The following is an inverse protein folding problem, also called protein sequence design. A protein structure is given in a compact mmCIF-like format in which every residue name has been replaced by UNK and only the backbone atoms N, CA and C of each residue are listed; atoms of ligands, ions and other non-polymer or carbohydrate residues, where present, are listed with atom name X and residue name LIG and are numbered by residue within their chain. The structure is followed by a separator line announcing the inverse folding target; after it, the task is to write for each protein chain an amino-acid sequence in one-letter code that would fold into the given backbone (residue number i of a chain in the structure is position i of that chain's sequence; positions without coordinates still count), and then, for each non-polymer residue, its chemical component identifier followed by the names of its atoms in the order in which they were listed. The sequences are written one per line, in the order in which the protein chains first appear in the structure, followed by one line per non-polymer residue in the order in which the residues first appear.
data_IF_128400114198
#
_entry.id   IF_128400114198
#
_cell.length_a   1.000
_cell.length_b   1.000
_cell.length_c   1.000
_cell.angle_alpha   90.00
_cell.angle_beta   90.00
_cell.angle_gamma   90.00
#
_symmetry.space_group_name_H-M   'P 1'
#
loop_
_entity.id
_entity.type
_entity.pdbx_description
1 polymer ?
#
# COMPACT_ATOMS: atom_id res chain seq x y z
N UNK A 1 14.53 -11.91 -5.42
CA UNK A 1 14.40 -12.55 -4.99
C UNK A 1 13.10 -13.61 -5.17
N UNK A 2 13.33 -14.70 -5.25
CA UNK A 2 11.62 -15.27 -4.57
C UNK A 2 11.54 -15.64 -3.11
N UNK A 3 12.02 -14.87 -2.27
CA UNK A 3 12.27 -15.76 -0.77
C UNK A 3 11.52 -14.89 0.09
N UNK A 4 10.91 -15.49 0.91
CA UNK A 4 10.18 -15.30 1.89
C UNK A 4 11.31 -15.43 3.32
N UNK A 5 12.12 -14.22 4.34
CA UNK A 5 12.93 -14.43 5.06
C UNK A 5 12.24 -14.08 6.63
N UNK A 6 12.86 -15.05 7.43
CA UNK A 6 12.46 -15.11 8.93
C UNK A 6 13.35 -14.47 9.58
N UNK A 7 13.38 -13.94 10.48
CA UNK A 7 14.60 -13.61 11.45
C UNK A 7 14.23 -13.87 13.10
N UNK A 8 15.16 -14.52 13.42
CA UNK A 8 14.79 -14.72 15.15
C UNK A 8 15.48 -13.60 15.67
N UNK A 9 15.45 -12.73 16.58
CA UNK A 9 15.81 -11.39 16.81
C UNK A 9 17.18 -12.11 17.87
N UNK A 10 16.50 -12.82 18.56
CA UNK A 10 17.32 -13.23 20.11
C UNK A 10 18.33 -14.23 19.50
N UNK A 11 18.32 -15.20 18.41
CA UNK A 11 19.37 -16.13 18.21
C UNK A 11 20.03 -15.98 17.46
N UNK A 12 19.51 -14.74 16.19
CA UNK A 12 20.12 -14.33 14.60
C UNK A 12 19.59 -15.55 13.99
N UNK A 13 19.15 -17.06 14.33
CA UNK A 13 18.60 -18.04 13.30
C UNK A 13 17.58 -17.50 12.05
N UNK A 14 18.19 -17.20 10.83
CA UNK A 14 17.66 -17.07 9.53
C UNK A 14 16.84 -17.92 8.92
N UNK A 15 15.76 -18.23 8.17
CA UNK A 15 14.69 -19.07 7.99
C UNK A 15 14.07 -18.72 7.04
N UNK A 16 14.49 -19.27 5.43
CA UNK A 16 14.31 -19.09 4.41
C UNK A 16 12.78 -19.76 3.67
N UNK A 17 11.71 -19.22 3.10
CA UNK A 17 10.75 -19.61 2.41
C UNK A 17 10.32 -19.56 1.02
N UNK A 18 10.77 -20.03 0.24
CA UNK A 18 10.68 -20.16 -1.44
C UNK A 18 9.02 -19.60 -1.75
N UNK A 19 9.15 -18.64 -2.08
CA UNK A 19 7.58 -18.02 -2.30
C UNK A 19 7.49 -18.96 -3.71
N UNK A 20 6.09 -19.41 -4.36
CA UNK A 20 5.50 -19.84 -5.27
C UNK A 20 5.68 -19.18 -6.49
N UNK A 21 5.99 -19.96 -7.55
CA UNK A 21 7.38 -19.49 -8.71
C UNK A 21 6.38 -18.21 -9.58
N UNK A 22 6.91 -17.15 -9.82
CA UNK A 22 7.06 -16.06 -10.94
C UNK A 22 6.04 -15.05 -9.67
N UNK A 23 6.22 -15.54 -8.41
CA UNK A 23 5.63 -14.08 -7.37
C UNK A 23 6.36 -12.50 -7.17
N UNK A 24 7.64 -13.00 -7.08
CA UNK A 24 8.84 -11.69 -6.90
C UNK A 24 8.05 -10.83 -6.01
N UNK A 25 7.58 -11.15 -4.59
CA UNK A 25 7.28 -9.92 -3.73
C UNK A 25 7.58 -8.64 -3.60
N UNK A 26 6.68 -7.87 -3.34
CA UNK A 26 7.66 -6.56 -3.01
C UNK A 26 7.43 -6.31 -1.95
N UNK A 27 6.33 -6.44 -1.07
CA UNK A 27 6.41 -6.19 0.47
C UNK A 27 5.89 -7.15 0.63
N UNK A 28 6.28 -7.18 2.68
CA UNK A 28 5.43 -8.40 3.69
C UNK A 28 4.51 -6.94 4.22
N UNK A 29 3.16 -7.93 4.58
CA UNK A 29 2.27 -7.42 5.92
C UNK A 29 2.47 -8.28 7.13
N UNK A 30 1.66 -7.82 8.28
CA UNK A 30 1.71 -8.58 9.33
C UNK A 30 -0.04 -8.67 8.95
N UNK A 31 -0.98 -9.79 9.59
CA UNK A 31 -2.02 -9.56 10.07
C UNK A 31 -1.90 -9.06 11.40
N UNK A 32 -2.96 -9.34 12.13
CA UNK A 32 -3.38 -8.91 13.77
C UNK A 32 -2.70 -10.64 14.36
N UNK A 33 -2.40 -11.28 13.61
CA UNK A 33 -2.39 -12.57 14.37
C UNK A 33 -0.63 -13.10 14.04
N UNK A 34 0.03 -12.19 13.11
CA UNK A 34 1.42 -12.15 13.00
C UNK A 34 1.79 -12.79 11.53
N UNK A 35 0.80 -13.55 11.16
CA UNK A 35 1.17 -14.00 9.49
C UNK A 35 1.40 -13.07 8.56
N UNK A 36 2.56 -13.51 8.21
CA UNK A 36 3.03 -12.83 6.93
C UNK A 36 2.51 -12.74 5.72
N UNK A 37 2.00 -12.03 5.71
CA UNK A 37 1.60 -11.73 4.12
C UNK A 37 2.39 -10.72 3.00
N UNK A 38 2.32 -11.51 1.76
CA UNK A 38 3.48 -11.08 1.04
C UNK A 38 2.32 -10.63 -0.15
N UNK A 39 3.17 -9.49 -1.25
CA UNK A 39 2.38 -8.81 -2.19
C UNK A 39 3.02 -9.21 -3.81
N UNK A 40 2.49 -10.01 -4.43
CA UNK A 40 3.15 -10.81 -5.39
C UNK A 40 3.23 -9.97 -6.74
N UNK A 41 4.07 -9.45 -6.64
CA UNK A 41 4.35 -8.04 -7.87
C UNK A 41 4.63 -8.58 -9.51
N UNK A 42 5.53 -9.31 -9.47
CA UNK A 42 5.01 -9.63 -10.92
C UNK A 42 3.81 -10.99 -11.30
N UNK A 43 3.60 -11.80 -10.64
CA UNK A 43 2.21 -12.27 -11.18
C UNK A 43 1.01 -12.28 -10.36
N UNK A 44 0.80 -10.86 -10.08
CA UNK A 44 -0.41 -10.39 -9.60
C UNK A 44 -1.43 -10.92 -8.49
N UNK A 45 -0.55 -11.79 -7.70
CA UNK A 45 -0.97 -12.43 -6.86
C UNK A 45 -0.91 -11.64 -4.93
N UNK A 46 -1.80 -11.35 -4.11
CA UNK A 46 -1.45 -11.56 -3.00
C UNK A 46 -1.52 -12.73 -1.70
N UNK A 47 -0.98 -13.30 -1.17
CA UNK A 47 -0.98 -14.42 -0.42
C UNK A 47 0.06 -14.00 0.99
N UNK A 48 -0.33 -15.64 1.90
CA UNK A 48 0.33 -15.62 3.42
C UNK A 48 1.11 -16.96 2.99
N UNK A 49 2.28 -17.08 4.26
CA UNK A 49 2.45 -17.82 4.93
C UNK A 49 2.08 -18.69 6.17
N UNK A 50 0.98 -19.77 6.26
CA UNK A 50 0.54 -19.60 7.32
C UNK A 50 1.61 -20.82 8.44
N UNK A 51 2.47 -19.98 9.24
CA UNK A 51 3.62 -20.62 10.17
C UNK A 51 3.72 -21.42 10.65
N UNK A 52 2.07 -22.49 10.98
CA UNK A 52 2.39 -23.95 11.54
C UNK A 52 2.47 -24.93 10.47
N UNK A 53 1.62 -24.65 9.44
CA UNK A 53 2.07 -25.52 8.19
C UNK A 53 3.15 -25.69 7.29
N UNK A 54 3.81 -24.24 7.28
CA UNK A 54 4.77 -23.28 6.45
C UNK A 54 4.03 -23.67 5.18
N UNK A 55 2.98 -23.90 4.83
CA UNK A 55 2.37 -23.69 3.57
C UNK A 55 1.98 -22.17 2.74
N UNK A 56 2.36 -21.84 1.74
CA UNK A 56 1.56 -20.55 0.93
C UNK A 56 -0.05 -21.15 0.76
N UNK A 57 -0.95 -19.82 1.15
CA UNK A 57 -2.22 -19.88 0.36
C UNK A 57 -1.83 -18.19 -0.41
N UNK A 58 -2.30 -18.69 -1.67
CA UNK A 58 -2.42 -17.60 -2.06
C UNK A 58 -3.99 -17.26 -3.25
N UNK A 59 -3.80 -16.04 -2.85
CA UNK A 59 -5.44 -15.24 -3.99
C UNK A 59 -4.69 -14.55 -5.02
N UNK A 60 -5.70 -15.19 -6.17
CA UNK A 60 -5.24 -14.20 -7.79
C UNK A 60 -6.04 -13.29 -7.89
N UNK A 61 -5.72 -12.17 -8.65
CA UNK A 61 -6.54 -11.04 -9.11
C UNK A 61 -7.83 -11.79 -9.92
N UNK A 62 -8.74 -10.28 -9.52
CA UNK A 62 -9.86 -11.36 -10.48
C UNK A 62 -10.04 -10.40 -11.80
N UNK A 63 -9.19 -9.58 -12.49
CA UNK A 63 -8.77 -8.71 -13.24
C UNK A 63 -7.08 -9.44 -14.10
N UNK A 64 -7.24 -9.41 -15.26
CA UNK A 64 -5.78 -9.75 -15.71
C UNK A 64 -4.87 -8.60 -15.67
N UNK A 65 -5.78 -7.39 -15.87
CA UNK A 65 -4.79 -6.20 -15.80
C UNK A 65 -4.74 -5.81 -14.49
N UNK A 66 -5.22 -6.14 -13.50
CA UNK A 66 -4.59 -5.98 -12.00
C UNK A 66 -2.94 -6.74 -12.03
N UNK A 67 -1.97 -6.85 -12.17
CA UNK A 67 -0.57 -7.59 -11.96
C UNK A 67 0.13 -7.26 -11.22
N UNK A 68 0.20 -6.18 -10.62
CA UNK A 68 1.22 -5.58 -9.35
C UNK A 68 1.19 -4.95 -8.60
N UNK A 69 0.34 -5.56 -7.62
CA UNK A 69 0.35 -5.21 -5.97
C UNK A 69 1.72 -4.88 -5.52
N UNK A 70 1.33 -4.08 -4.65
CA UNK A 70 2.80 -3.38 -4.24
C UNK A 70 2.88 -3.22 -3.04
N UNK A 71 2.17 -2.32 -2.06
CA UNK A 71 2.04 -1.96 -0.63
C UNK A 71 0.76 -2.23 -0.39
N UNK A 72 0.59 -3.10 0.69
CA UNK A 72 -0.52 -3.64 1.50
C UNK A 72 -0.25 -3.07 3.20
N UNK A 73 -1.95 -2.88 3.66
CA UNK A 73 -2.02 -2.65 4.96
C UNK A 73 -3.35 -3.22 5.59
N UNK A 74 -3.62 -4.26 6.59
CA UNK A 74 -4.70 -4.27 7.50
C UNK A 74 -5.50 -3.67 7.99
N UNK A 75 -6.84 -3.25 7.81
CA UNK A 75 -7.89 -2.60 9.28
C UNK A 75 -8.03 -3.52 10.05
N UNK A 76 -8.80 -2.82 11.03
CA UNK A 76 -8.95 -3.44 12.55
C UNK A 76 -10.45 -4.99 12.52
N UNK A 77 -11.18 -4.62 11.29
CA UNK A 77 -11.76 -5.86 10.08
C UNK A 77 -11.02 -7.00 9.75
N UNK A 78 -9.92 -6.95 9.49
CA UNK A 78 -8.99 -7.69 9.35
C UNK A 78 -9.30 -7.71 7.59
N UNK A 79 -9.56 -6.87 6.79
CA UNK A 79 -9.34 -6.55 5.55
C UNK A 79 -8.29 -6.48 4.70
N UNK A 80 -7.63 -6.69 4.20
CA UNK A 80 -6.65 -6.44 3.75
C UNK A 80 -6.67 -5.01 2.38
N UNK A 81 -6.27 -3.97 2.19
CA UNK A 81 -5.81 -2.84 1.78
C UNK A 81 -4.54 -3.13 1.12
N UNK A 82 -4.83 -2.63 -0.34
CA UNK A 82 -3.65 -2.70 -1.55
C UNK A 82 -3.12 -2.14 -2.45
N UNK A 83 -2.59 -1.25 -3.38
CA UNK A 83 -1.92 -0.64 -4.11
C UNK A 83 -1.48 -1.89 -5.35
N UNK A 84 -2.40 -1.22 -6.38
CA UNK A 84 -1.38 -1.92 -7.83
C UNK A 84 -1.18 -0.62 -8.63
N UNK A 85 0.36 -0.65 -8.63
CA UNK A 85 0.90 0.59 -9.42
C UNK A 85 1.06 0.87 -10.50
N UNK A 86 1.35 0.31 -11.43
CA UNK A 86 1.12 0.34 -12.87
C UNK A 86 0.11 0.09 -13.15
N UNK A 87 -0.58 -0.71 -12.80
CA UNK A 87 -2.33 -0.76 -13.19
C UNK A 87 -3.19 -0.01 -12.70
N UNK A 88 -2.63 1.22 -12.23
CA UNK A 88 -3.53 2.29 -11.23
C UNK A 88 -4.62 1.89 -10.97
N UNK A 89 -4.62 0.98 -10.01
CA UNK A 89 -5.56 0.28 -8.91
C UNK A 89 -5.32 -0.04 -7.51
N UNK A 90 -6.57 0.22 -6.90
CA UNK A 90 -6.60 -0.30 -5.34
C UNK A 90 -7.33 -1.24 -5.15
N UNK A 91 -6.68 -2.27 -4.67
CA UNK A 91 -7.49 -3.70 -4.05
C UNK A 91 -8.02 -3.78 -2.57
N UNK A 92 -9.13 -4.17 -2.00
CA UNK A 92 -9.42 -4.58 -1.26
C UNK A 92 -9.67 -6.25 -1.10
N UNK A 93 -8.89 -7.11 0.05
CA UNK A 93 -9.59 -8.48 0.02
C UNK A 93 -9.62 -9.03 1.63
N UNK A 94 -10.96 -9.29 1.26
CA UNK A 94 -11.68 -10.06 2.65
C UNK A 94 -11.04 -11.23 2.78
N UNK A 95 -9.78 -11.49 3.68
CA UNK A 95 -9.17 -13.01 3.82
C UNK A 95 -9.86 -14.22 4.12
N UNK A 96 -10.78 -14.16 4.67
CA UNK A 96 -12.36 -15.11 5.49
C UNK A 96 -13.18 -15.62 4.03
N UNK A 97 -13.58 -14.83 3.27
CA UNK A 97 -14.28 -15.02 2.02
C UNK A 97 -13.42 -15.67 0.71
N UNK A 98 -12.18 -14.97 0.72
CA UNK A 98 -11.31 -14.82 -0.55
C UNK A 98 -11.85 -13.73 -1.57
N UNK A 99 -12.66 -12.79 -1.31
CA UNK A 99 -13.21 -12.28 -2.06
C UNK A 99 -12.18 -10.80 -2.56
N UNK A 100 -11.95 -10.62 -3.57
CA UNK A 100 -11.30 -9.10 -4.08
C UNK A 100 -11.81 -8.10 -4.75
N UNK A 101 -12.23 -7.19 -4.64
CA UNK A 101 -12.70 -5.86 -5.10
C UNK A 101 -11.47 -5.37 -5.46
N UNK A 102 -11.74 -4.85 -6.96
CA UNK A 102 -11.03 -3.21 -7.06
C UNK A 102 -11.24 -2.32 -7.84
N UNK A 103 -10.68 -1.03 -7.96
CA UNK A 103 -11.02 0.40 -8.12
C UNK A 103 -9.80 0.62 -8.76
N UNK A 104 -10.20 1.23 -9.77
CA UNK A 104 -9.42 2.25 -10.87
C UNK A 104 -9.53 3.84 -10.29
N UNK A 105 -8.03 4.11 -10.34
CA UNK A 105 -7.98 5.58 -10.29
C UNK A 105 -8.44 6.54 -11.27
N UNK A 106 -9.22 7.28 -10.92
CA UNK A 106 -9.65 8.30 -12.39
C UNK A 106 -8.41 8.87 -12.79
N UNK A 107 -7.25 9.61 -12.26
CA UNK A 107 -6.46 10.00 -13.19
C UNK A 107 -5.94 8.77 -13.85
N UNK A 108 -5.31 8.39 -14.96
CA UNK A 108 -4.70 7.63 -15.39
C UNK A 108 -3.20 7.97 -14.88
N UNK A 109 -2.51 6.75 -14.77
CA UNK A 109 -0.95 6.39 -14.69
C UNK A 109 -0.70 6.93 -13.22
N UNK A 110 -1.74 7.49 -12.70
CA UNK A 110 -1.13 7.61 -10.88
C UNK A 110 -0.33 7.02 -9.81
N UNK A 111 -0.44 5.97 -10.51
CA UNK A 111 0.67 5.01 -9.89
C UNK A 111 1.04 4.93 -8.45
N UNK A 112 -0.60 4.05 -8.01
CA UNK A 112 -1.07 4.15 -6.23
C UNK A 112 0.59 3.51 -5.19
N UNK A 113 0.70 4.13 -4.89
CA UNK A 113 2.12 3.51 -4.10
C UNK A 113 1.72 3.36 -2.52
N UNK A 114 2.22 4.31 -1.62
CA UNK A 114 2.27 3.92 -0.09
C UNK A 114 0.66 3.96 0.34
N UNK A 115 0.43 3.03 1.40
CA UNK A 115 -0.93 3.19 1.64
C UNK A 115 -1.32 2.86 2.96
N UNK A 116 -2.14 3.83 3.74
CA UNK A 116 -2.01 3.99 5.31
C UNK A 116 -3.75 3.85 5.72
N UNK A 117 -3.98 3.56 7.07
CA UNK A 117 -5.19 3.67 7.82
C UNK A 117 -5.42 5.14 8.31
N UNK A 118 -6.73 5.88 8.44
CA UNK A 118 -6.93 6.80 9.36
C UNK A 118 -7.31 5.65 10.71
N UNK A 119 -7.65 7.23 11.51
CA UNK A 119 -8.04 6.43 13.15
C UNK A 119 -9.77 5.87 12.80
N UNK A 120 -10.31 6.10 11.30
CA UNK A 120 -11.75 5.40 11.54
C UNK A 120 -11.44 3.96 10.41
N UNK A 121 -10.20 3.89 10.24
CA UNK A 121 -10.00 2.52 9.58
C UNK A 121 -10.55 2.68 8.18
N UNK A 122 -10.27 4.16 7.63
CA UNK A 122 -10.40 4.63 6.01
C UNK A 122 -8.84 4.53 5.45
N UNK A 123 -8.59 4.34 3.83
CA UNK A 123 -7.59 3.85 3.60
C UNK A 123 -7.29 5.45 2.95
N UNK A 124 -5.90 5.90 3.16
CA UNK A 124 -5.26 7.02 2.56
C UNK A 124 -3.90 6.06 1.70
N UNK A 125 -4.09 6.97 0.15
CA UNK A 125 -3.34 6.18 -0.44
C UNK A 125 -2.37 7.82 -1.38
N UNK A 126 -1.03 7.47 -1.50
CA UNK A 126 -0.18 8.48 -2.12
C UNK A 126 0.17 7.71 -3.63
N UNK A 127 0.13 8.86 -4.54
CA UNK A 127 0.29 8.78 -5.96
C UNK A 127 1.74 9.10 -6.28
N UNK A 128 2.62 8.36 -6.29
CA UNK A 128 3.69 8.32 -7.00
C UNK A 128 3.75 8.71 -8.76
N UNK A 129 2.52 8.56 -9.40
CA UNK A 129 2.50 9.10 -10.62
C UNK A 129 1.95 9.91 -11.13
N UNK A 130 1.26 10.89 -10.33
CA UNK A 130 0.43 12.09 -10.38
C UNK A 130 0.39 12.97 -9.21
N UNK A 131 0.28 14.28 -8.88
CA UNK A 131 0.11 14.85 -8.25
C UNK A 131 -1.15 14.74 -7.34
N UNK A 132 -1.46 13.72 -6.81
CA UNK A 132 -2.72 13.42 -5.46
C UNK A 132 -1.96 12.40 -4.34
N UNK A 133 -3.40 12.81 -2.98
CA UNK A 133 -3.53 11.49 -2.47
C UNK A 133 -4.81 11.27 -2.87
N UNK A 134 -5.45 10.07 -2.40
CA UNK A 134 -6.28 9.39 -2.86
C UNK A 134 -6.82 9.05 -1.13
N UNK A 135 -8.22 9.23 -1.06
CA UNK A 135 -8.87 8.61 -0.16
C UNK A 135 -10.30 7.62 -0.29
N UNK A 136 -10.26 6.67 0.19
CA UNK A 136 -11.10 5.54 -0.25
C UNK A 136 -12.13 5.38 0.33
N UNK A 137 -13.56 4.99 0.55
CA UNK A 137 -14.32 5.11 1.00
C UNK A 137 -14.35 3.69 1.41
N UNK A 138 -14.32 3.17 2.63
CA UNK A 138 -14.12 1.74 2.80
C UNK A 138 -15.15 0.34 2.67
N UNK A 139 -16.63 1.23 2.49
CA UNK A 139 -17.89 0.76 2.34
C UNK A 139 -17.99 0.72 0.92
N UNK A 140 -17.98 1.21 0.02
CA UNK A 140 -18.33 1.37 -1.78
C UNK A 140 -17.35 1.31 -1.88
N UNK A 141 -15.41 1.36 -2.18
CA UNK A 141 -15.05 1.72 -2.98
C UNK A 141 -14.35 2.57 -3.97
N UNK A 142 -15.28 3.18 -3.56
CA UNK A 142 -15.35 4.94 -4.26
C UNK A 142 -14.19 6.12 -3.93
N UNK A 143 -13.31 6.47 -4.73
CA UNK A 143 -12.11 7.03 -4.96
C UNK A 143 -12.42 8.76 -4.54
N UNK A 144 -12.18 9.58 -3.62
CA UNK A 144 -11.98 10.76 -3.76
C UNK A 144 -10.35 11.16 -4.13
N UNK A 145 -10.37 11.82 -5.07
CA UNK A 145 -8.48 12.03 -4.94
C UNK A 145 -8.45 13.83 -4.72
N UNK A 146 -7.30 14.13 -4.12
CA UNK A 146 -6.95 15.32 -3.62
C UNK A 146 -5.71 15.80 -4.27
N UNK A 147 -6.03 16.69 -5.12
CA UNK A 147 -5.24 16.91 -5.63
C UNK A 147 -3.76 18.15 -5.12
N UNK A 148 -2.73 17.46 -4.98
CA UNK A 148 -1.74 18.41 -4.16
C UNK A 148 -0.97 19.70 -4.98
N UNK A 149 -0.49 20.84 -4.31
CA UNK A 149 0.38 21.54 -4.92
C UNK A 149 1.76 21.11 -5.76
N UNK A 150 1.79 21.51 -6.64
CA UNK A 150 3.01 21.79 -7.34
C UNK A 150 2.75 20.50 -8.82
N UNK A 151 4.12 20.59 -9.79
CA UNK A 151 3.85 20.31 -10.54
C UNK A 151 4.71 18.83 -10.98
N UNK A 152 5.47 18.37 -10.10
CA UNK A 152 6.47 17.68 -9.95
C UNK A 152 6.33 16.63 -8.69
N UNK A 153 5.48 15.98 -8.38
CA UNK A 153 5.38 15.28 -7.12
C UNK A 153 5.76 14.10 -7.98
N UNK A 154 6.51 13.35 -6.85
CA UNK A 154 6.63 11.96 -6.82
C UNK A 154 6.40 11.62 -5.10
N UNK A 155 5.14 11.27 -4.97
CA UNK A 155 4.64 11.27 -3.64
C UNK A 155 4.61 9.65 -2.97
N UNK A 156 5.60 8.86 -2.48
CA UNK A 156 5.86 7.69 -2.60
C UNK A 156 5.30 7.09 -0.99
N UNK A 157 5.34 7.83 -0.06
CA UNK A 157 5.30 7.28 1.30
C UNK A 157 4.19 8.12 2.19
N UNK A 158 3.04 7.79 2.79
CA UNK A 158 2.74 8.54 3.83
C UNK A 158 2.87 8.28 5.05
N UNK A 159 2.44 9.30 5.84
CA UNK A 159 2.11 8.29 7.30
C UNK A 159 0.77 9.44 8.11
N UNK A 160 -0.37 8.70 9.10
CA UNK A 160 -1.14 9.34 9.78
C UNK A 160 -1.08 9.53 11.53
N UNK A 161 -1.04 10.57 11.56
CA UNK A 161 -0.97 11.33 12.98
C UNK A 161 -2.51 10.45 13.80
N UNK A 162 -1.88 10.37 15.19
CA UNK A 162 -3.22 9.99 15.59
C UNK A 162 -5.19 11.20 15.93
N UNK A 163 -4.53 12.50 14.97
CA UNK A 163 -5.24 13.41 14.95
C UNK A 163 -5.82 13.18 13.64
N UNK A 164 -5.01 12.36 12.69
CA UNK A 164 -6.02 12.38 11.60
C UNK A 164 -5.21 12.78 10.12
N UNK A 165 -3.94 14.13 10.58
CA UNK A 165 -3.26 14.47 9.78
C UNK A 165 -2.51 13.65 8.94
N UNK A 166 -2.85 13.81 7.72
CA UNK A 166 -2.19 13.33 6.35
C UNK A 166 -0.84 13.83 6.16
N UNK A 167 0.31 13.27 6.40
CA UNK A 167 1.83 13.73 6.29
C UNK A 167 2.01 12.66 4.91
N UNK A 168 3.02 13.34 3.71
CA UNK A 168 3.72 13.06 2.76
C UNK A 168 4.68 13.42 2.38
N UNK A 169 5.63 12.64 1.58
CA UNK A 169 7.10 12.93 1.25
C UNK A 169 7.10 13.51 -0.37
N UNK A 170 7.13 14.58 -0.96
CA UNK A 170 7.41 14.71 -1.82
C UNK A 170 8.75 14.67 -2.55
N UNK A 171 9.02 14.09 -3.15
CA UNK A 171 10.49 14.03 -3.18
C UNK A 171 11.43 14.99 -4.88
N UNK A 172 9.84 14.69 -5.33
CA UNK A 172 9.98 15.38 -6.85
C UNK A 172 10.49 16.96 -6.22
N UNK A 173 9.79 17.56 -5.51
CA UNK A 173 9.85 18.93 -5.24
C UNK A 173 10.99 19.25 -3.84
N UNK A 174 11.42 18.01 -3.17
CA UNK A 174 12.15 18.34 -2.04
C UNK A 174 11.27 19.00 -0.50
N UNK A 175 9.96 18.43 -1.09
CA UNK A 175 9.52 18.72 0.28
C UNK A 175 8.40 18.02 1.37
N UNK A 176 8.22 17.96 2.37
CA UNK A 176 7.54 17.23 3.19
C UNK A 176 6.28 17.97 3.00
N UNK A 177 5.07 17.29 2.82
CA UNK A 177 3.62 17.59 2.44
C UNK A 177 2.83 17.38 4.14
N UNK A 178 1.49 18.12 4.73
CA UNK A 178 0.65 17.78 5.55
C UNK A 178 -0.39 18.23 4.79
N UNK A 179 -1.60 17.46 4.67
CA UNK A 179 -2.97 17.36 3.86
C UNK A 179 -3.89 17.32 5.56
N UNK A 180 -4.36 18.39 6.02
CA UNK A 180 -5.85 18.21 6.90
C UNK A 180 -7.29 17.89 6.67
N UNK A 181 -8.06 16.49 6.76
CA UNK A 181 -8.83 16.46 6.28
C UNK A 181 -9.39 17.25 6.52
N UNK A 182 -10.12 17.59 7.67
CA UNK A 182 -10.74 18.44 8.36
C UNK A 182 -11.70 19.53 7.68
N UNK A 183 -10.35 20.02 6.60
CA UNK A 183 -10.43 21.59 6.25
C UNK A 183 -9.80 22.08 4.86
N UNK A 184 -9.38 20.76 4.65
CA UNK A 184 -8.60 20.52 3.32
C UNK A 184 -7.30 21.62 2.93
N UNK A 185 -6.96 21.89 4.17
CA UNK A 185 -5.39 22.73 3.95
C UNK A 185 -4.60 22.02 3.90
N UNK A 186 -3.77 22.60 2.74
CA UNK A 186 -1.86 21.76 2.66
C UNK A 186 -1.12 22.78 3.31
N UNK A 187 -0.22 21.88 4.01
CA UNK A 187 0.85 23.04 4.45
C UNK A 187 2.40 21.99 3.96
N UNK A 188 2.93 23.02 3.34
CA UNK A 188 4.55 22.43 2.81
C UNK A 188 5.72 23.13 3.93
N UNK A 189 6.84 21.88 3.81
CA UNK A 189 8.06 22.27 4.65
C UNK A 189 9.00 21.88 3.56
N UNK A 190 10.48 22.97 3.63
CA UNK A 190 11.44 22.51 2.67
C UNK A 190 11.96 21.45 3.35
N UNK A 191 12.60 20.25 2.68
CA UNK A 191 13.34 19.25 2.91
C UNK A 191 14.69 20.01 2.73
N UNK A 192 16.01 19.77 4.06
CA UNK A 192 17.44 20.48 4.06
C UNK A 192 17.96 19.57 2.79
N UNK A 193 17.68 18.48 2.09
CA UNK A 193 18.23 18.15 1.13
C UNK A 193 17.83 18.67 -0.12
N UNK A 194 17.00 19.21 -0.22
CA UNK A 194 17.08 19.98 -1.53
C UNK A 194 15.43 18.82 -2.23
N UNK A 195 15.41 19.27 -3.44
CA UNK A 195 14.86 18.19 -4.16
C UNK A 195 15.40 17.12 -5.02
N UNK A 196 15.34 16.01 -5.15
CA UNK A 196 15.21 14.89 -5.65
C UNK A 196 15.82 14.08 -4.09
N UNK A 197 15.42 14.35 -3.30
CA UNK A 197 16.62 13.91 -2.17
C UNK A 197 15.03 12.65 -1.18
#
# INVERSE_FOLDING_TARGET
GNILGRLNPETGEMKEYTLPSGTYAHSVSLDKNQTPWFLGNKNGTVGYLDLKTEKFKVYKMPDKNARDPHTGVFDDAGIFWFTLQHSNMIGRLNPKSGDIKLATLPTKGSRPYGIKLDSSGTPWVSCNGSNCLVKVDKNTMELSEIKLPGAKTHTRRLAITPDDMVFYVNSGMGKLGRYNPKNGKITLWDNPSGENS
#
